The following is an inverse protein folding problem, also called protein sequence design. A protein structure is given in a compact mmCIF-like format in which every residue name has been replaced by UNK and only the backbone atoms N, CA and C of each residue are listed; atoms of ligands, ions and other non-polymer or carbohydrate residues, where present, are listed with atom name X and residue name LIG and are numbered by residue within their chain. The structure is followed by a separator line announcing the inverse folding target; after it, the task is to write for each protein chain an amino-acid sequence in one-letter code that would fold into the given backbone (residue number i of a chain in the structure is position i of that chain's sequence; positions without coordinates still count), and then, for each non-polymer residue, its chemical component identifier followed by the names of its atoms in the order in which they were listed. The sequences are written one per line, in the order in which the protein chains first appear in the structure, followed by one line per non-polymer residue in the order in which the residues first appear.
data_IF_253476740824
#
_entry.id   IF_253476740824
#
_cell.length_a   1.000
_cell.length_b   1.000
_cell.length_c   1.000
_cell.angle_alpha   90.00
_cell.angle_beta   90.00
_cell.angle_gamma   90.00
#
_symmetry.space_group_name_H-M   'P 1'
#
loop_
_entity.id
_entity.type
_entity.pdbx_description
1 polymer ?
#
# COMPACT_ATOMS: atom_id res chain seq x y z
N UNK A 1 11.10 18.14 -13.21
CA UNK A 1 10.89 17.73 -11.63
C UNK A 1 9.61 17.42 -11.92
N UNK A 2 10.02 16.06 -11.96
CA UNK A 2 9.26 14.64 -12.12
C UNK A 2 8.39 14.52 -10.58
N UNK A 3 7.20 14.96 -10.05
CA UNK A 3 6.34 14.87 -9.24
C UNK A 3 5.44 13.39 -9.48
N UNK A 4 6.40 12.32 -8.26
CA UNK A 4 5.96 10.69 -8.56
C UNK A 4 4.70 10.86 -7.67
N UNK A 5 3.65 11.53 -8.09
CA UNK A 5 2.15 11.18 -7.11
C UNK A 5 2.28 9.59 -7.19
N UNK A 6 2.22 8.75 -5.56
CA UNK A 6 2.43 7.40 -5.50
C UNK A 6 0.03 7.39 -5.25
N UNK A 7 0.11 6.23 -5.60
CA UNK A 7 -1.52 5.96 -6.04
C UNK A 7 -2.05 5.26 -4.87
N UNK A 8 -2.92 6.22 -4.46
CA UNK A 8 -3.50 5.91 -2.96
C UNK A 8 -4.73 4.99 -3.45
N UNK A 9 -4.87 4.13 -2.84
CA UNK A 9 -6.16 3.14 -2.89
C UNK A 9 -7.32 3.02 -1.61
N UNK A 10 -8.07 3.31 -1.50
CA UNK A 10 -9.21 3.53 -0.50
C UNK A 10 -9.56 1.88 0.10
N UNK A 11 -9.58 1.36 0.59
CA UNK A 11 -10.00 -0.06 1.51
C UNK A 11 -10.49 -0.33 2.63
N UNK A 12 -11.55 -1.16 2.60
CA UNK A 12 -13.14 -1.32 3.66
C UNK A 12 -11.86 -2.51 4.54
N UNK A 13 -11.70 -2.23 5.44
CA UNK A 13 -10.92 -3.64 6.70
C UNK A 13 -11.78 -4.30 6.92
N UNK A 14 -11.51 -5.38 6.71
CA UNK A 14 -12.39 -6.49 7.67
C UNK A 14 -12.31 -6.44 9.59
N UNK A 15 -13.60 -7.17 10.04
CA UNK A 15 -13.34 -7.32 11.86
C UNK A 15 -11.63 -8.16 11.68
N UNK A 16 -10.46 -7.72 12.61
CA UNK A 16 -9.68 -8.44 12.75
C UNK A 16 -8.44 -8.33 11.55
N UNK A 17 -8.59 -7.70 10.62
CA UNK A 17 -8.02 -7.28 9.40
C UNK A 17 -6.44 -6.96 9.55
N UNK A 18 -5.66 -6.89 8.93
CA UNK A 18 -4.11 -6.32 9.21
C UNK A 18 -4.18 -5.30 7.74
N UNK A 19 -3.16 -4.05 7.86
CA UNK A 19 -2.61 -4.02 6.87
C UNK A 19 -1.64 -4.71 5.77
N UNK A 20 -0.90 -5.69 6.35
CA UNK A 20 -0.38 -6.66 5.77
C UNK A 20 -1.28 -7.06 4.67
N UNK A 21 -2.54 -7.37 5.07
CA UNK A 21 -2.93 -8.30 4.84
C UNK A 21 -3.77 -7.97 3.63
N UNK A 22 -4.47 -6.62 4.04
CA UNK A 22 -4.77 -5.52 3.04
C UNK A 22 -4.46 -5.03 1.88
N UNK A 23 -2.61 -4.98 2.25
CA UNK A 23 -2.12 -4.42 1.15
C UNK A 23 -1.70 -5.53 0.38
N UNK A 24 -1.35 -6.84 1.18
CA UNK A 24 -1.57 -7.90 -0.23
C UNK A 24 -3.00 -8.77 -0.62
N UNK A 25 -4.02 -7.70 -0.36
CA UNK A 25 -5.04 -8.34 -1.35
C UNK A 25 -5.41 -7.68 -2.31
N UNK A 26 -5.25 -6.69 -2.17
CA UNK A 26 -5.35 -5.05 -2.86
C UNK A 26 -4.22 -4.56 -3.53
N UNK A 27 -2.82 -4.71 -3.57
CA UNK A 27 -1.94 -3.85 -4.03
C UNK A 27 -1.37 -4.74 -4.53
N UNK A 28 -1.43 -6.60 -4.06
CA UNK A 28 -0.90 -7.68 -4.39
C UNK A 28 0.61 -7.74 -3.67
N UNK A 29 1.20 -6.78 -2.97
CA UNK A 29 2.72 -6.47 -2.58
C UNK A 29 2.27 -6.21 -1.17
N UNK A 30 3.57 -6.38 -0.11
CA UNK A 30 3.49 -5.87 1.04
C UNK A 30 4.62 -5.17 1.56
N UNK A 31 5.59 -5.88 0.76
CA UNK A 31 6.91 -5.08 1.11
C UNK A 31 7.11 -3.35 0.43
N UNK A 32 7.12 -2.41 1.18
CA UNK A 32 7.26 -0.96 0.82
C UNK A 32 5.93 -0.71 0.75
N UNK A 33 4.88 -1.38 0.25
CA UNK A 33 3.33 -0.84 0.51
C UNK A 33 2.98 -0.60 2.09
N UNK A 34 3.19 -1.39 3.14
CA UNK A 34 2.97 -1.15 4.28
C UNK A 34 3.68 0.06 5.16
N UNK A 35 5.36 0.50 4.68
CA UNK A 35 5.72 1.14 4.37
C UNK A 35 5.48 3.13 4.26
N UNK A 36 5.30 3.03 2.84
CA UNK A 36 4.15 3.85 2.36
C UNK A 36 3.26 4.47 2.54
N UNK A 37 2.21 3.64 3.39
CA UNK A 37 1.00 3.81 4.11
C UNK A 37 1.49 4.26 5.59
N UNK A 38 2.63 3.89 6.05
CA UNK A 38 2.60 3.89 7.49
C UNK A 38 3.15 5.32 7.72
N UNK A 39 4.37 5.66 7.01
CA UNK A 39 4.61 6.78 6.38
C UNK A 39 3.59 8.14 5.94
N UNK A 40 2.76 7.50 5.09
CA UNK A 40 1.72 8.79 5.09
C UNK A 40 0.73 9.23 6.06
N UNK A 41 0.65 8.00 6.91
CA UNK A 41 -1.01 7.70 8.07
C UNK A 41 0.38 7.27 9.21
N UNK A 42 0.82 7.93 9.84
CA UNK A 42 1.70 7.05 11.10
C UNK A 42 0.42 7.02 12.16
N UNK A 43 -0.36 7.55 12.43
CA UNK A 43 -1.56 7.08 12.87
C UNK A 43 -2.38 5.53 13.17
N UNK A 44 -2.19 5.41 11.79
CA UNK A 44 -2.34 4.10 11.26
C UNK A 44 -1.61 2.93 11.49
N UNK A 45 -0.25 3.00 12.21
CA UNK A 45 0.85 1.84 12.68
C UNK A 45 0.13 1.68 13.76
N UNK A 46 -0.38 2.58 14.46
CA UNK A 46 -0.98 2.11 15.82
C UNK A 46 -2.05 0.81 15.80
N UNK A 47 -2.83 1.20 15.05
CA UNK A 47 -4.08 0.18 14.72
C UNK A 47 -3.93 -0.71 13.58
N UNK A 48 -2.71 -1.19 12.68
CA UNK A 48 -2.32 -2.14 11.89
C UNK A 48 -2.62 -3.49 12.35
N UNK A 49 -2.59 -3.94 13.45
CA UNK A 49 -2.84 -5.01 13.52
C UNK A 49 -4.18 -5.32 14.04
N UNK A 50 -5.09 -4.24 13.95
CA UNK A 50 -6.53 -4.56 14.44
C UNK A 50 -7.60 -3.30 13.89
N UNK A 51 -7.73 -3.41 12.92
CA UNK A 51 -8.33 -2.44 12.34
C UNK A 51 -10.10 -2.71 12.31
N UNK A 52 -10.87 -1.90 12.91
CA UNK A 52 -12.20 -1.93 13.11
C UNK A 52 -12.90 -2.44 11.78
N UNK A 53 -13.99 -3.55 11.53
CA UNK A 53 -14.63 -3.65 10.74
C UNK A 53 -15.42 -2.54 9.84
N UNK A 54 -15.38 -2.64 9.01
CA UNK A 54 -15.79 -1.44 7.73
C UNK A 54 -15.09 -0.17 7.85
N UNK A 55 -13.95 -0.16 8.49
CA UNK A 55 -13.28 0.73 8.35
C UNK A 55 -12.07 1.24 7.01
N UNK A 56 -12.52 2.75 7.02
CA UNK A 56 -12.37 3.17 5.05
C UNK A 56 -10.27 3.39 5.62
N UNK A 57 -9.89 2.09 5.08
CA UNK A 57 -8.07 2.58 4.56
C UNK A 57 -7.50 3.03 3.81
N UNK A 58 -6.74 3.78 4.12
CA UNK A 58 -6.10 4.70 2.13
C UNK A 58 -4.84 3.72 2.74
N UNK A 59 -4.57 3.17 1.51
CA UNK A 59 -3.27 2.25 1.36
C UNK A 59 -2.75 2.84 0.34
N UNK A 60 -1.23 3.27 0.29
CA UNK A 60 -0.52 3.74 -0.28
C UNK A 60 0.64 3.08 -1.01
N UNK A 61 0.21 2.82 -2.24
CA UNK A 61 1.17 1.52 -3.13
C UNK A 61 2.60 2.61 -3.11
N UNK A 62 3.61 1.31 -2.70
CA UNK A 62 5.16 1.80 -3.08
C UNK A 62 5.01 2.17 -4.47
N UNK A 63 6.08 2.88 -5.37
CA UNK A 63 5.94 2.74 -6.58
C UNK A 63 6.89 1.61 -6.75
N UNK A 64 6.06 0.46 -8.29
CA UNK A 64 7.09 -0.38 -8.11
C UNK A 64 8.12 -0.02 -9.06
N UNK A 65 9.39 -0.93 -8.56
CA UNK A 65 10.56 -0.23 -9.42
C UNK A 65 10.21 -0.56 -10.92
N UNK A 66 10.31 0.99 -11.91
CA UNK A 66 10.13 0.64 -13.15
C UNK A 66 11.17 -0.53 -13.69
N UNK A 67 10.64 -1.65 -13.73
CA UNK A 67 11.94 -2.14 -14.58
C UNK A 67 11.81 -1.83 -15.94
N UNK A 68 13.11 -1.48 -15.94
CA UNK A 68 14.01 -0.51 -17.59
C UNK A 68 13.60 -2.00 -18.23
N UNK A 69 12.42 -1.81 -19.39
CA UNK A 69 12.38 -2.78 -20.59
C UNK A 69 12.94 -2.72 -21.17
N UNK A 70 14.25 -3.45 -21.48
CA UNK A 70 15.86 -3.98 -21.92
C UNK A 70 14.82 -4.42 -23.30
N UNK A 71 14.44 -3.84 -24.40
CA UNK A 71 14.65 -4.67 -25.54
C UNK A 71 15.99 -5.43 -25.88
N UNK A 72 15.92 -6.90 -25.71
CA UNK A 72 17.18 -7.25 -25.81
C UNK A 72 17.07 -7.57 -27.25
N UNK A 73 16.40 -7.02 -28.32
CA UNK A 73 16.84 -7.35 -29.77
C UNK A 73 16.02 -6.35 -30.48
N UNK A 74 17.12 -6.23 -31.81
CA UNK A 74 17.10 -4.82 -32.85
C UNK A 74 15.82 -4.92 -33.63
#
# INVERSE_FOLDING_TARGET
MATTSSPTTTVRAHEHDTLDALCHRHLGRTAGAVEATLNAHPGLAKRAAGLGAGEPVQLVAAPAPARPMIQLWD
#
